data_IF_716488089445
#
_entry.id   IF_716488089445
#
_cell.length_a   1.000
_cell.length_b   1.000
_cell.length_c   1.000
_cell.angle_alpha   90.00
_cell.angle_beta   90.00
_cell.angle_gamma   90.00
#
_symmetry.space_group_name_H-M   'P 1'
#
loop_
_entity.id
_entity.type
_entity.pdbx_description
1 polymer ?
#
# COMPACT_ATOMS: atom_id res chain seq x y z
N UNK A 1 7.13 7.48 11.89
CA UNK A 1 9.07 7.12 11.78
C UNK A 1 9.43 6.21 12.82
N UNK A 2 10.20 4.87 12.70
CA UNK A 2 10.81 4.58 14.10
C UNK A 2 12.06 6.08 14.04
N UNK A 3 11.47 7.47 15.48
CA UNK A 3 12.31 8.14 15.52
C UNK A 3 13.22 7.46 16.12
N UNK A 4 14.70 7.13 15.87
CA UNK A 4 15.04 6.66 16.86
C UNK A 4 14.88 8.19 17.56
N UNK A 5 15.61 8.22 18.98
CA UNK A 5 15.32 9.23 19.49
C UNK A 5 16.70 9.07 20.95
N UNK A 6 17.95 9.54 20.64
CA UNK A 6 18.81 9.33 21.66
C UNK A 6 18.50 9.73 23.29
N UNK A 7 18.47 9.34 23.76
CA UNK A 7 18.02 9.65 25.13
C UNK A 7 19.93 9.12 26.51
N UNK A 8 20.18 9.74 26.55
CA UNK A 8 21.02 9.57 28.36
C UNK A 8 20.16 9.01 29.51
N UNK A 9 20.94 7.86 29.97
CA UNK A 9 20.21 7.40 31.43
C UNK A 9 21.79 8.21 32.62
N UNK A 10 20.28 8.00 33.75
CA UNK A 10 21.41 8.20 34.26
C UNK A 10 22.81 8.29 35.01
N UNK A 11 23.17 7.33 34.64
CA UNK A 11 24.46 6.53 34.39
C UNK A 11 25.09 7.30 33.08
N UNK A 12 25.26 7.91 32.33
CA UNK A 12 25.48 8.33 31.17
C UNK A 12 25.42 6.81 30.39
N UNK A 13 24.48 6.28 29.60
CA UNK A 13 24.17 5.48 28.96
C UNK A 13 23.41 6.13 27.97
N UNK A 14 24.10 5.67 26.79
CA UNK A 14 22.63 6.01 25.48
C UNK A 14 21.81 5.11 25.57
N UNK A 15 20.40 5.44 25.67
CA UNK A 15 19.31 4.32 25.38
C UNK A 15 18.94 5.24 23.88
N UNK A 16 18.70 4.42 23.00
CA UNK A 16 17.35 4.21 21.60
C UNK A 16 16.32 3.96 22.35
N UNK A 17 15.49 4.70 21.87
CA UNK A 17 13.74 5.26 21.88
C UNK A 17 13.26 4.92 20.50
N UNK A 18 12.45 3.85 20.44
CA UNK A 18 11.51 4.46 18.87
C UNK A 18 10.39 4.69 19.24
N UNK A 19 10.61 6.18 19.25
CA UNK A 19 9.09 7.20 19.01
C UNK A 19 8.17 6.47 18.22
N UNK A 20 6.87 5.98 18.15
CA UNK A 20 6.01 5.66 18.07
C UNK A 20 5.29 7.33 17.32
N UNK A 21 5.31 7.47 15.83
CA UNK A 21 4.33 8.34 15.07
C UNK A 21 3.01 8.07 14.57
N UNK A 22 2.25 8.34 15.75
CA UNK A 22 0.59 8.28 15.45
C UNK A 22 0.44 9.52 14.13
N UNK A 23 0.07 9.41 13.18
CA UNK A 23 -0.28 9.93 11.68
C UNK A 23 -1.52 10.22 11.72
N UNK A 24 -2.03 11.46 11.02
CA UNK A 24 -3.55 11.59 10.77
C UNK A 24 -3.62 10.57 8.81
N UNK A 25 -4.17 9.79 9.01
CA UNK A 25 -4.32 9.28 7.74
C UNK A 25 -5.63 9.65 7.61
N UNK A 26 -5.76 10.11 6.30
CA UNK A 26 -7.14 10.61 5.78
C UNK A 26 -8.00 9.29 4.71
N UNK A 27 -9.12 8.52 5.05
CA UNK A 27 -9.85 7.77 4.22
C UNK A 27 -10.37 8.85 3.27
N UNK A 28 -10.39 8.38 1.90
CA UNK A 28 -11.41 8.96 0.95
C UNK A 28 -11.52 7.97 0.02
N UNK A 29 -12.70 8.72 -0.77
CA UNK A 29 -13.19 7.77 -1.81
C UNK A 29 -13.61 9.07 -3.14
N UNK A 30 -14.44 8.37 -3.60
CA UNK A 30 -14.64 9.70 -5.00
C UNK A 30 -16.58 9.56 -4.99
N UNK A 31 -17.14 10.84 -5.45
CA UNK A 31 -18.51 10.81 -5.80
C UNK A 31 -18.77 10.15 -7.30
N UNK A 32 -19.65 10.14 -7.75
CA UNK A 32 -19.99 9.48 -9.31
C UNK A 32 -19.29 10.50 -10.27
N UNK A 33 -19.01 12.01 -9.44
CA UNK A 33 -18.49 12.49 -10.61
C UNK A 33 -16.90 12.76 -10.43
N UNK A 34 -16.83 11.95 -9.88
CA UNK A 34 -15.24 12.00 -9.90
C UNK A 34 -14.97 13.00 -8.51
N UNK A 35 -15.73 13.92 -7.73
CA UNK A 35 -14.94 14.76 -6.78
C UNK A 35 -14.75 13.64 -5.63
N UNK A 36 -13.75 14.14 -4.96
CA UNK A 36 -13.22 13.54 -3.95
C UNK A 36 -14.06 13.51 -2.65
N UNK A 37 -14.51 12.59 -2.22
CA UNK A 37 -15.53 12.13 -0.47
C UNK A 37 -14.62 12.25 0.76
N UNK A 38 -14.57 12.74 1.64
CA UNK A 38 -14.02 12.58 2.86
C UNK A 38 -14.57 11.45 3.65
N UNK A 39 -14.52 10.42 4.08
CA UNK A 39 -14.85 9.41 4.66
C UNK A 39 -14.65 9.67 5.80
N UNK A 40 -13.63 9.52 6.52
CA UNK A 40 -12.60 9.50 7.92
C UNK A 40 -11.67 9.59 8.16
N UNK A 41 -11.24 9.91 9.55
CA UNK A 41 -9.94 10.35 9.80
C UNK A 41 -9.55 8.58 10.75
N UNK A 42 -8.44 8.40 10.44
CA UNK A 42 -7.80 7.40 11.19
C UNK A 42 -6.64 7.94 12.18
N UNK A 43 -6.11 8.13 13.18
CA UNK A 43 -5.06 7.76 13.96
C UNK A 43 -4.01 6.71 14.08
N UNK A 44 -3.42 6.47 12.93
CA UNK A 44 -2.82 5.23 13.27
C UNK A 44 -1.35 5.14 13.55
N UNK A 45 -0.47 4.51 14.10
CA UNK A 45 0.72 4.29 14.52
C UNK A 45 1.81 3.63 13.51
N UNK A 46 2.44 4.86 12.37
CA UNK A 46 2.73 4.22 11.53
C UNK A 46 4.80 4.54 11.33
N UNK A 47 5.23 3.13 10.59
CA UNK A 47 6.48 3.38 10.49
C UNK A 47 7.06 4.19 9.39
N UNK A 48 8.01 4.69 9.03
CA UNK A 48 8.54 5.84 7.78
C UNK A 48 9.82 6.33 7.66
N UNK A 49 10.66 5.86 6.83
CA UNK A 49 12.08 6.19 6.20
C UNK A 49 12.77 4.84 7.45
N UNK A 50 12.18 3.91 7.63
CA UNK A 50 13.02 2.61 8.15
C UNK A 50 13.69 1.61 6.92
N UNK A 51 15.08 0.92 7.01
CA UNK A 51 15.40 -0.08 6.42
C UNK A 51 15.98 -1.20 7.16
N UNK A 52 15.30 -1.83 7.88
CA UNK A 52 15.08 -3.25 8.08
C UNK A 52 15.73 -4.00 7.29
N UNK A 53 16.47 -5.49 7.80
CA UNK A 53 17.27 -6.09 7.05
C UNK A 53 16.14 -7.79 8.08
N UNK A 54 16.43 -8.42 6.74
CA UNK A 54 16.09 -9.66 6.63
C UNK A 54 16.54 -10.80 5.94
N UNK A 55 16.41 -12.30 5.93
CA UNK A 55 17.01 -13.24 5.21
C UNK A 55 15.58 -13.98 4.36
N UNK A 56 16.18 -13.75 2.83
CA UNK A 56 14.77 -14.79 2.25
C UNK A 56 15.46 -15.92 1.66
N UNK A 57 15.00 -17.07 1.59
CA UNK A 57 15.72 -18.61 1.86
C UNK A 57 14.38 -19.21 0.57
N UNK A 58 15.16 -19.98 -0.40
CA UNK A 58 13.66 -21.00 -0.76
C UNK A 58 14.48 -22.12 -0.30
N UNK A 59 13.62 -23.18 -0.13
CA UNK A 59 13.55 -24.84 0.20
C UNK A 59 13.15 -25.58 -1.37
N UNK A 60 13.97 -25.33 -2.47
CA UNK A 60 14.33 -25.64 -3.71
C UNK A 60 14.06 -27.06 -3.21
N UNK A 61 14.33 -28.27 -2.59
CA UNK A 61 13.84 -29.65 -2.29
C UNK A 61 12.07 -29.79 -2.13
N UNK A 62 11.51 -28.67 -1.28
CA UNK A 62 10.17 -28.73 -1.42
C UNK A 62 9.65 -27.76 -2.07
N UNK A 63 10.08 -27.29 -3.01
CA UNK A 63 9.14 -27.09 -4.60
C UNK A 63 9.48 -28.30 -5.00
N UNK A 64 10.28 -28.84 -5.37
CA UNK A 64 10.58 -30.18 -6.60
C UNK A 64 9.72 -30.89 -5.71
N UNK A 65 9.07 -31.30 -4.63
CA UNK A 65 7.79 -32.15 -4.21
C UNK A 65 6.53 -31.74 -4.68
N UNK A 66 5.97 -29.99 -4.96
CA UNK A 66 4.57 -29.69 -5.67
C UNK A 66 4.71 -29.87 -6.85
N UNK A 67 5.83 -29.99 -7.45
CA UNK A 67 6.23 -29.78 -8.85
C UNK A 67 5.56 -31.40 -9.58
N UNK A 68 6.32 -32.49 -8.79
CA UNK A 68 6.13 -33.53 -9.22
C UNK A 68 5.00 -34.21 -9.09
N UNK A 69 4.64 -34.56 -7.85
CA UNK A 69 3.49 -34.91 -6.87
C UNK A 69 2.30 -34.50 -7.38
N UNK A 70 2.33 -32.91 -7.38
CA UNK A 70 0.89 -32.42 -7.33
C UNK A 70 1.17 -31.46 -9.18
N UNK A 71 1.72 -32.13 -9.62
CA UNK A 71 1.81 -31.46 -10.98
C UNK A 71 1.51 -29.59 -11.09
N UNK A 72 1.67 -29.11 -9.67
CA UNK A 72 1.90 -27.39 -10.04
C UNK A 72 2.90 -26.62 -10.99
N UNK A 73 2.37 -25.67 -11.39
CA UNK A 73 3.01 -24.68 -12.39
C UNK A 73 3.76 -23.72 -10.74
N UNK A 74 4.94 -23.60 -10.67
CA UNK A 74 5.23 -22.84 -9.65
C UNK A 74 6.26 -22.00 -11.00
N UNK A 75 5.52 -20.89 -10.66
CA UNK A 75 6.32 -19.22 -11.25
C UNK A 75 8.06 -19.34 -11.14
N UNK A 76 8.43 -19.87 -9.98
CA UNK A 76 10.00 -19.25 -9.52
C UNK A 76 10.81 -20.51 -8.98
N UNK A 77 12.01 -20.43 -9.53
CA UNK A 77 12.83 -21.25 -8.86
C UNK A 77 13.72 -21.02 -7.53
N UNK A 78 14.07 -19.97 -7.91
CA UNK A 78 15.22 -18.97 -6.91
C UNK A 78 14.65 -17.40 -6.35
N UNK A 79 14.90 -16.75 -5.42
CA UNK A 79 14.46 -15.74 -5.03
C UNK A 79 14.41 -13.99 -5.65
N UNK A 80 15.80 -14.17 -6.60
CA UNK A 80 15.29 -13.15 -7.57
C UNK A 80 13.89 -13.52 -8.63
N UNK A 81 13.55 -14.86 -9.21
CA UNK A 81 12.78 -14.91 -9.91
C UNK A 81 11.32 -14.29 -8.80
N UNK A 82 11.29 -14.83 -7.54
CA UNK A 82 10.23 -14.45 -6.86
C UNK A 82 10.17 -13.04 -6.56
N UNK A 83 10.95 -12.40 -6.43
CA UNK A 83 11.24 -10.88 -6.12
C UNK A 83 10.42 -10.31 -7.04
N UNK A 84 11.07 -10.52 -8.88
CA UNK A 84 10.24 -10.01 -9.79
C UNK A 84 8.39 -10.43 -9.85
N UNK A 85 8.59 -11.23 -9.39
CA UNK A 85 6.74 -11.59 -9.10
C UNK A 85 6.32 -10.02 -8.20
N UNK A 86 7.12 -10.01 -7.31
CA UNK A 86 6.48 -8.80 -6.44
C UNK A 86 6.62 -7.64 -6.70
N UNK A 87 7.66 -7.63 -7.66
CA UNK A 87 7.67 -5.98 -8.63
C UNK A 87 6.79 -6.14 -9.60
N UNK A 88 6.09 -7.10 -10.28
CA UNK A 88 5.22 -7.09 -11.39
C UNK A 88 3.62 -7.09 -10.73
N UNK A 89 3.81 -7.34 -9.58
CA UNK A 89 2.65 -7.31 -8.91
C UNK A 89 2.35 -5.51 -8.05
N UNK A 90 3.65 -5.28 -7.38
CA UNK A 90 3.39 -3.64 -7.51
C UNK A 90 3.27 -2.97 -8.16
N UNK A 91 3.75 -2.88 -9.72
CA UNK A 91 3.18 -2.58 -11.11
C UNK A 91 2.12 -2.33 -11.38
N UNK A 92 0.92 -3.44 -11.35
CA UNK A 92 -0.07 -3.52 -11.59
C UNK A 92 -0.90 -2.86 -10.73
N UNK A 93 -0.33 -2.71 -8.93
CA UNK A 93 -1.21 -1.81 -7.93
C UNK A 93 -0.48 -0.72 -8.43
N UNK A 94 0.64 -0.20 -8.99
CA UNK A 94 0.55 1.38 -8.80
C UNK A 94 0.10 1.84 -10.23
N UNK A 95 -0.26 0.93 -11.38
CA UNK A 95 -1.34 1.42 -12.86
C UNK A 95 -2.25 1.74 -12.40
N UNK A 96 -2.80 0.71 -11.59
CA UNK A 96 -4.67 0.78 -10.99
C UNK A 96 -4.77 2.33 -10.14
N UNK A 97 -3.34 2.49 -8.96
CA UNK A 97 -3.50 4.00 -8.75
C UNK A 97 -2.95 4.80 -9.33
N UNK A 98 -2.37 4.90 -10.23
CA UNK A 98 -1.98 5.81 -11.20
C UNK A 98 -3.28 6.76 -12.10
N UNK A 99 -3.97 5.48 -12.21
CA UNK A 99 -5.39 5.71 -13.08
C UNK A 99 -6.37 6.51 -12.11
N UNK A 100 -6.92 6.01 -10.91
CA UNK A 100 -7.27 6.63 -9.44
C UNK A 100 -6.92 7.97 -9.39
N UNK A 101 -5.30 8.18 -9.53
CA UNK A 101 -5.40 9.65 -9.23
C UNK A 101 -5.40 10.74 -10.13
N UNK A 102 -5.39 10.30 -11.50
CA UNK A 102 -5.62 11.14 -12.42
C UNK A 102 -6.79 11.45 -12.55
N UNK A 103 -7.95 10.56 -12.23
CA UNK A 103 -9.53 10.47 -12.71
C UNK A 103 -9.65 11.33 -11.21
N UNK A 104 -9.45 11.78 -9.83
CA UNK A 104 -10.23 12.11 -9.05
C UNK A 104 -10.01 13.49 -8.95
N UNK A 105 -11.10 14.51 -8.72
CA UNK A 105 -10.73 16.42 -8.64
C UNK A 105 -10.74 16.39 -7.13
N UNK A 106 -9.74 17.39 -6.84
CA UNK A 106 -10.29 17.87 -5.65
C UNK A 106 -11.12 18.49 -4.94
N UNK A 107 -11.79 18.28 -3.77
CA UNK A 107 -13.04 18.81 -3.23
C UNK A 107 -13.04 19.10 -1.39
N UNK A 108 -13.86 20.06 -1.29
CA UNK A 108 -14.36 20.21 0.33
C UNK A 108 -15.22 19.51 0.61
N UNK A 109 -15.27 18.46 1.71
CA UNK A 109 -16.57 17.46 2.05
C UNK A 109 -16.56 17.77 3.29
N UNK A 110 -17.59 17.37 3.90
CA UNK A 110 -17.29 17.79 5.90
C UNK A 110 -16.70 18.65 6.29
N UNK A 111 -16.28 19.84 6.12
CA UNK A 111 -15.36 20.92 6.24
C UNK A 111 -13.62 20.20 5.85
N UNK A 112 -13.65 19.02 5.82
CA UNK A 112 -12.03 19.19 4.94
C UNK A 112 -12.33 19.19 3.74
N UNK A 113 -10.76 20.05 2.96
CA UNK A 113 -10.22 20.23 2.11
C UNK A 113 -9.51 19.13 1.15
N UNK A 114 -9.71 17.91 0.82
CA UNK A 114 -8.92 16.86 0.25
C UNK A 114 -8.18 17.45 -1.19
N UNK A 115 -6.86 17.96 -1.01
CA UNK A 115 -6.03 18.41 -1.88
C UNK A 115 -4.90 17.57 -2.36
N UNK A 116 -5.36 16.67 -3.34
CA UNK A 116 -4.33 15.53 -3.96
C UNK A 116 -3.09 15.68 -4.61
N UNK A 117 -2.85 17.11 -4.91
CA UNK A 117 -1.73 17.86 -6.05
C UNK A 117 -0.52 17.44 -5.38
N UNK A 118 -0.39 17.52 -4.78
CA UNK A 118 1.00 17.13 -3.75
C UNK A 118 1.68 16.08 -3.39
N UNK A 119 0.75 15.00 -3.70
CA UNK A 119 0.84 13.69 -3.38
C UNK A 119 0.97 13.38 -5.01
N UNK A 120 0.17 13.92 -6.17
CA UNK A 120 0.32 13.48 -7.28
C UNK A 120 1.46 13.65 -8.27
N UNK A 121 1.91 15.30 -7.71
CA UNK A 121 3.67 15.48 -8.02
C UNK A 121 4.53 14.90 -7.60
N UNK A 122 4.50 14.53 -5.76
CA UNK A 122 5.42 14.08 -5.45
C UNK A 122 5.69 12.22 -5.81
N UNK A 123 4.53 11.58 -6.42
CA UNK A 123 4.81 10.18 -6.08
C UNK A 123 3.62 9.44 -7.60
N UNK A 124 3.33 9.92 -8.16
CA UNK A 124 2.44 9.90 -9.26
C UNK A 124 3.01 9.87 -10.72
N UNK A 125 3.46 11.32 -10.82
CA UNK A 125 3.89 12.37 -12.02
C UNK A 125 4.83 10.79 -12.99
N UNK A 126 5.47 9.81 -11.82
CA UNK A 126 6.51 8.92 -12.08
C UNK A 126 5.64 7.74 -13.31
N UNK A 127 6.22 7.92 -14.81
CA UNK A 127 5.63 6.94 -15.32
C UNK A 127 5.71 5.39 -15.40
N UNK A 128 6.93 5.04 -14.32
CA UNK A 128 7.21 3.85 -13.72
C UNK A 128 7.33 3.37 -12.45
N UNK A 129 6.47 2.38 -12.08
CA UNK A 129 6.32 1.94 -10.46
C UNK A 129 8.09 1.88 -9.88
N UNK A 130 8.17 2.72 -8.93
CA UNK A 130 9.67 2.91 -8.33
C UNK A 130 9.67 2.09 -7.17
N UNK A 131 8.57 1.72 -7.09
CA UNK A 131 8.72 0.11 -6.02
C UNK A 131 8.17 -1.16 -6.13
N UNK A 132 9.12 -2.18 -5.63
CA UNK A 132 8.93 -3.15 -5.26
C UNK A 132 8.37 -4.26 -4.43
N UNK A 133 7.43 -3.51 -3.54
CA UNK A 133 5.97 -4.23 -3.28
C UNK A 133 5.23 -3.24 -2.52
N UNK A 134 3.93 -3.55 -1.87
CA UNK A 134 3.34 -3.07 -1.30
C UNK A 134 2.61 -3.85 -0.41
N UNK A 135 2.82 -3.62 1.11
CA UNK A 135 2.60 -3.77 1.93
C UNK A 135 2.21 -3.54 3.30
N UNK A 136 1.23 -4.67 3.80
CA UNK A 136 0.09 -4.01 5.12
C UNK A 136 -0.97 -3.34 4.97
N UNK A 137 -1.36 -2.73 6.14
CA UNK A 137 -2.82 -2.35 5.93
C UNK A 137 -2.74 -0.83 5.04
N UNK A 138 -2.00 -0.44 4.43
CA UNK A 138 -2.06 0.34 3.18
C UNK A 138 -2.05 0.02 2.14
N UNK A 139 -1.89 -1.17 1.93
CA UNK A 139 -2.14 -2.02 0.43
C UNK A 139 -3.80 -2.64 -0.05
N UNK A 140 -4.55 -2.53 0.84
CA UNK A 140 -5.94 -2.30 0.58
C UNK A 140 -6.41 -3.61 -0.38
N UNK A 141 -7.78 -4.04 -0.60
CA UNK A 141 -8.14 -5.04 -1.74
C UNK A 141 -7.10 -4.93 -2.69
N UNK A 142 -6.19 -4.40 -3.21
CA UNK A 142 -5.62 -4.18 -4.58
C UNK A 142 -4.39 -5.29 -3.68
N UNK A 143 -3.82 -4.90 -2.84
CA UNK A 143 -2.68 -5.67 -2.58
C UNK A 143 -2.80 -6.66 -1.26
N UNK A 144 -3.90 -7.15 -1.08
CA UNK A 144 -4.35 -8.09 -0.14
C UNK A 144 -5.07 -9.15 -0.75
N UNK A 145 -5.56 -9.38 -2.15
CA UNK A 145 -6.13 -10.37 -3.12
C UNK A 145 -5.68 -10.45 -4.67
N UNK A 146 -6.60 -11.04 -5.28
CA UNK A 146 -6.46 -11.25 -6.54
C UNK A 146 -7.15 -10.61 -7.42
N UNK A 147 -7.91 -9.62 -6.75
CA UNK A 147 -9.02 -8.74 -7.61
C UNK A 147 -8.85 -8.29 -8.94
N UNK A 148 -7.10 -8.12 -9.26
CA UNK A 148 -6.87 -7.55 -10.02
C UNK A 148 -6.99 -8.51 -11.25
N UNK A 149 -7.03 -9.64 -11.35
CA UNK A 149 -6.98 -10.30 -12.32
C UNK A 149 -8.70 -11.19 -12.74
N UNK A 150 -9.73 -10.73 -12.07
CA UNK A 150 -11.26 -10.66 -12.58
C UNK A 150 -11.48 -9.98 -13.30
N UNK A 151 -11.71 -10.38 -14.60
CA UNK A 151 -12.01 -10.40 -15.77
C UNK A 151 -13.18 -9.76 -16.17
N UNK A 152 -14.02 -10.28 -15.32
CA UNK A 152 -15.49 -9.01 -14.91
C UNK A 152 -14.88 -7.82 -13.41
N UNK A 153 -15.14 -6.80 -14.43
CA UNK A 153 -15.00 -5.56 -13.39
C UNK A 153 -16.35 -5.82 -12.47
N UNK A 154 -17.28 -6.21 -12.74
CA UNK A 154 -18.38 -6.71 -11.56
C UNK A 154 -18.24 -7.58 -10.50
N UNK A 155 -17.21 -8.59 -10.87
CA UNK A 155 -17.18 -9.36 -9.74
C UNK A 155 -16.67 -8.76 -9.16
N UNK A 156 -15.42 -8.42 -9.12
CA UNK A 156 -14.71 -8.00 -8.20
C UNK A 156 -15.62 -7.25 -7.07
N UNK A 157 -16.31 -6.39 -7.72
CA UNK A 157 -17.94 -5.57 -7.30
C UNK A 157 -18.79 -6.42 -6.44
N UNK A 158 -19.08 -7.32 -6.76
CA UNK A 158 -20.01 -8.51 -6.22
C UNK A 158 -19.60 -9.39 -4.75
N UNK A 159 -18.51 -9.44 -5.57
CA UNK A 159 -17.66 -10.18 -4.05
C UNK A 159 -17.24 -9.30 -3.22
N UNK A 160 -17.12 -7.93 -2.95
CA UNK A 160 -16.76 -7.02 -1.83
C UNK A 160 -18.35 -6.32 -1.33
N UNK A 161 -19.67 -6.60 -2.33
CA UNK A 161 -20.92 -6.53 -1.73
C UNK A 161 -21.55 -7.77 -0.89
N UNK A 162 -20.88 -8.62 -1.10
CA UNK A 162 -21.64 -10.43 -0.85
C UNK A 162 -20.77 -10.17 0.59
N UNK A 163 -19.22 -9.64 1.00
CA UNK A 163 -18.34 -9.63 2.06
C UNK A 163 -18.91 -8.94 2.69
N UNK A 164 -18.93 -7.47 2.23
CA UNK A 164 -19.35 -6.38 3.37
C UNK A 164 -21.08 -6.28 3.05
N UNK A 165 -21.94 -6.85 3.21
CA UNK A 165 -23.28 -6.69 3.52
C UNK A 165 -23.87 -5.42 3.93
N UNK A 166 -23.44 -4.80 4.58
CA UNK A 166 -23.88 -3.62 4.95
C UNK A 166 -23.38 -1.97 4.27
N UNK A 167 -22.51 -1.80 3.66
CA UNK A 167 -21.68 -0.64 2.78
C UNK A 167 -22.04 -1.00 1.41
N UNK A 168 -22.58 -1.59 0.91
CA UNK A 168 -23.01 -1.47 -0.63
C UNK A 168 -22.85 -0.37 -1.97
N UNK A 169 -21.79 -0.52 -2.54
CA UNK A 169 -21.55 0.43 -3.35
C UNK A 169 -21.80 0.42 -4.70
N UNK A 170 -23.23 0.20 -5.27
CA UNK A 170 -23.37 0.29 -6.58
C UNK A 170 -22.87 1.47 -7.62
N UNK A 171 -22.27 0.94 -8.55
CA UNK A 171 -21.15 1.61 -9.55
C UNK A 171 -20.46 2.14 -9.16
N UNK A 172 -19.56 1.76 -8.31
CA UNK A 172 -18.19 1.99 -8.17
C UNK A 172 -17.38 1.04 -8.47
N UNK A 173 -16.09 1.54 -8.73
CA UNK A 173 -15.00 0.19 -9.07
C UNK A 173 -13.91 0.19 -8.09
N UNK A 174 -13.70 -1.36 -7.74
CA UNK A 174 -13.02 -1.82 -6.59
C UNK A 174 -11.12 -1.13 -6.82
N UNK A 175 -11.29 -0.63 -5.44
CA UNK A 175 -11.42 -0.12 -4.17
C UNK A 175 -12.23 1.09 -3.91
N UNK A 176 -13.06 0.88 -3.15
CA UNK A 176 -14.28 2.04 -2.90
C UNK A 176 -13.44 3.39 -2.17
N UNK A 177 -12.15 2.55 -1.62
CA UNK A 177 -11.84 3.77 -0.83
C UNK A 177 -10.28 4.27 -0.42
N UNK A 178 -9.43 4.77 -0.86
CA UNK A 178 -7.90 5.05 -0.94
C UNK A 178 -7.68 5.74 0.98
N UNK A 179 -6.49 5.87 1.26
CA UNK A 179 -5.84 6.04 2.22
C UNK A 179 -4.62 7.07 1.96
N UNK A 180 -4.59 7.92 2.84
CA UNK A 180 -3.50 8.98 2.44
C UNK A 180 -2.86 9.45 3.85
N UNK A 181 -1.87 9.85 3.91
CA UNK A 181 -1.49 10.00 5.52
C UNK A 181 -1.11 11.77 5.13
N UNK A 182 -1.60 12.57 6.08
CA UNK A 182 -0.92 14.17 6.48
C UNK A 182 0.00 13.71 6.92
N UNK A 183 0.97 15.24 6.61
CA UNK A 183 2.40 15.43 7.06
C UNK A 183 1.72 16.72 8.23
N UNK A 184 2.74 17.40 8.84
CA UNK A 184 2.58 17.73 9.86
C UNK A 184 1.75 19.54 9.46
N UNK A 185 1.90 20.12 8.69
CA UNK A 185 1.60 21.00 7.94
C UNK A 185 -0.42 20.54 8.15
N UNK A 186 -0.86 19.34 7.80
CA UNK A 186 -2.30 19.03 7.77
C UNK A 186 -2.40 18.87 5.61
N UNK A 187 -1.21 18.63 5.10
CA UNK A 187 -0.86 18.12 3.89
C UNK A 187 -0.80 16.98 3.36
N UNK A 188 -1.82 16.25 2.28
CA UNK A 188 -1.95 15.37 1.95
C UNK A 188 -0.65 14.99 1.00
N UNK A 189 0.41 13.83 1.81
CA UNK A 189 1.61 13.84 1.28
C UNK A 189 2.16 12.30 1.06
N UNK A 190 1.46 11.15 1.39
CA UNK A 190 2.20 9.80 1.46
C UNK A 190 0.82 9.41 1.00
N UNK A 191 0.77 7.91 0.39
CA UNK A 191 0.49 6.19 0.38
C UNK A 191 0.93 5.90 1.44
N UNK A 192 0.31 4.76 1.99
CA UNK A 192 1.35 4.06 3.08
C UNK A 192 1.58 2.27 2.40
N UNK A 193 2.18 2.18 2.97
CA UNK A 193 2.41 0.56 2.33
C UNK A 193 4.37 0.57 0.90
N UNK A 194 4.05 1.53 0.38
CA UNK A 194 4.96 1.05 -0.64
C UNK A 194 6.59 1.12 0.09
N UNK A 195 7.15 0.26 -0.35
CA UNK A 195 8.55 -0.19 0.21
C UNK A 195 9.67 -0.77 -1.09
N UNK A 196 10.78 -0.59 -1.11
CA UNK A 196 11.42 -1.13 -1.58
C UNK A 196 12.82 -2.36 -1.27
N UNK A 197 13.10 -3.47 -1.76
CA UNK A 197 14.04 -4.25 -1.28
C UNK A 197 15.22 -3.57 -1.90
N UNK A 198 16.37 -4.04 -0.98
CA UNK A 198 18.29 -3.76 -1.13
C UNK A 198 18.79 -4.95 -1.18
N UNK A 199 19.20 -5.84 -1.86
CA UNK A 199 19.98 -6.67 -1.91
C UNK A 199 21.29 -6.65 -1.10
N UNK A 200 21.69 -7.07 0.47
CA UNK A 200 22.85 -6.70 0.94
C UNK A 200 23.66 -7.61 0.35
N UNK A 201 25.03 -7.14 -0.53
CA UNK A 201 25.91 -8.10 -0.76
C UNK A 201 26.66 -8.63 0.90
N UNK A 202 27.10 -9.67 0.50
CA UNK A 202 27.87 -10.29 1.87
C UNK A 202 29.76 -10.27 1.39
#
# INVERSE_FOLDING_TARGET
PLLESQAVNKKGKTLYKNLPVAAKVIVSSRFEIYNAKYRESIYAEMVFNVKPEFTISIDTKMLSWFRHNEGMDIPFDNVEQLLNICREFARDQWDAEVKYWTEIQNNKHKGEYLDFNLLWEKYYEKPNCPYDLRIGWGSSILGTTISMLYQDENLAREVLDICHSNNKAPGFEAPKSRRVVLNNKGEIRYVPGWVNFEVLEK
#
